data_IF_741468673853
#
_entry.id   IF_741468673853
#
_cell.length_a   1.000
_cell.length_b   1.000
_cell.length_c   1.000
_cell.angle_alpha   90.00
_cell.angle_beta   90.00
_cell.angle_gamma   90.00
#
_symmetry.space_group_name_H-M   'P 1'
#
loop_
_entity.id
_entity.type
_entity.pdbx_description
1 polymer ?
#
# COMPACT_ATOMS: atom_id res chain seq x y z
N UNK A 1 -13.86 -7.18 6.01
CA UNK A 1 -12.54 -7.87 6.34
C UNK A 1 -11.70 -7.34 5.24
N UNK A 2 -10.05 -7.02 5.33
CA UNK A 2 -8.71 -7.03 4.60
C UNK A 2 -8.68 -8.52 4.27
N UNK A 3 -8.57 -8.85 2.67
CA UNK A 3 -8.04 -10.58 2.27
C UNK A 3 -6.74 -10.24 2.48
N UNK A 4 -5.58 -10.90 3.28
CA UNK A 4 -4.07 -10.92 2.66
C UNK A 4 -3.97 -11.33 1.09
N UNK A 5 -2.86 -10.32 1.10
CA UNK A 5 -2.20 -10.34 -0.31
C UNK A 5 -1.76 -11.77 -0.49
N UNK A 6 -1.63 -12.43 -1.66
CA UNK A 6 -0.74 -14.10 -1.75
C UNK A 6 1.09 -13.32 -1.32
N UNK A 7 1.66 -15.01 -1.29
CA UNK A 7 2.83 -15.02 -0.90
C UNK A 7 3.85 -14.45 -2.11
N UNK A 8 2.90 -15.15 -3.42
CA UNK A 8 3.84 -15.19 -4.49
C UNK A 8 3.09 -13.52 -5.35
N UNK A 9 2.85 -12.52 -5.36
CA UNK A 9 2.13 -11.44 -5.27
C UNK A 9 3.25 -10.68 -5.62
N UNK A 10 4.23 -10.17 -6.98
CA UNK A 10 5.15 -9.81 -7.04
C UNK A 10 4.77 -8.21 -6.81
N UNK A 11 3.62 -7.57 -6.01
CA UNK A 11 4.09 -6.64 -5.21
C UNK A 11 4.54 -6.83 -3.92
N UNK A 12 3.94 -7.91 -3.28
CA UNK A 12 4.55 -8.19 -1.81
C UNK A 12 5.93 -8.48 -1.81
N UNK A 13 6.18 -9.25 -2.92
CA UNK A 13 7.90 -8.92 -3.12
C UNK A 13 8.65 -8.04 -3.24
N UNK A 14 8.01 -6.90 -4.05
CA UNK A 14 8.63 -5.49 -4.30
C UNK A 14 8.35 -4.91 -2.91
N UNK A 15 7.46 -4.48 -2.10
CA UNK A 15 7.41 -4.40 -0.53
C UNK A 15 8.32 -5.27 0.20
N UNK A 16 8.54 -6.14 0.02
CA UNK A 16 9.28 -7.07 0.88
C UNK A 16 11.06 -6.42 0.85
N UNK A 17 11.08 -6.21 -0.63
CA UNK A 17 12.80 -5.63 -0.60
C UNK A 17 12.87 -4.85 -0.32
N UNK A 18 11.95 -3.94 -0.85
CA UNK A 18 12.04 -2.48 -0.42
C UNK A 18 12.22 -2.25 0.75
N UNK A 19 11.37 -2.61 1.89
CA UNK A 19 11.71 -2.62 3.26
C UNK A 19 12.72 -3.45 4.07
N UNK A 20 13.52 -4.06 3.09
CA UNK A 20 14.93 -4.73 3.45
C UNK A 20 15.26 -5.04 4.62
N UNK A 21 16.24 -5.92 4.73
CA UNK A 21 16.28 -6.27 6.10
C UNK A 21 16.87 -5.79 7.60
N UNK A 22 15.82 -5.29 7.89
CA UNK A 22 15.22 -4.90 9.16
C UNK A 22 15.71 -3.51 9.90
N UNK A 23 16.25 -2.66 8.76
CA UNK A 23 16.09 -1.39 8.86
C UNK A 23 15.05 -0.28 9.18
N UNK A 24 14.53 -1.18 8.35
CA UNK A 24 12.61 -0.44 8.64
C UNK A 24 11.64 -0.58 9.74
N UNK A 25 12.31 -1.19 10.67
CA UNK A 25 11.95 -1.29 12.38
C UNK A 25 12.22 -0.10 12.60
N UNK A 26 13.37 0.69 12.28
CA UNK A 26 13.70 2.50 13.27
C UNK A 26 13.24 3.41 12.73
N UNK A 27 12.38 3.12 11.14
CA UNK A 27 11.54 4.12 10.40
C UNK A 27 10.39 4.48 11.48
N UNK A 28 10.36 5.96 10.89
CA UNK A 28 8.91 6.30 11.18
C UNK A 28 7.72 5.26 9.85
N UNK A 29 6.36 5.42 10.65
CA UNK A 29 5.34 4.78 10.45
C UNK A 29 5.38 5.44 9.13
N UNK A 30 5.10 6.74 8.66
CA UNK A 30 5.48 7.33 7.46
C UNK A 30 6.46 6.99 6.67
N UNK A 31 7.76 7.24 6.91
CA UNK A 31 8.46 6.67 5.86
C UNK A 31 8.72 5.44 5.72
N UNK A 32 8.24 4.25 5.86
CA UNK A 32 8.05 2.65 5.72
C UNK A 32 6.30 2.85 5.18
N UNK A 33 5.81 3.25 5.00
CA UNK A 33 4.43 3.77 4.30
C UNK A 33 4.83 4.06 2.89
N UNK A 34 5.26 5.41 2.88
CA UNK A 34 6.41 5.81 1.59
C UNK A 34 6.90 4.90 0.96
N UNK A 35 8.19 4.33 1.43
CA UNK A 35 8.55 3.17 0.85
C UNK A 35 8.16 2.18 0.34
N UNK A 36 7.04 1.50 0.95
CA UNK A 36 6.28 0.55 0.62
C UNK A 36 5.53 1.03 -0.50
N UNK A 37 4.81 1.99 -0.81
CA UNK A 37 4.44 2.60 -1.95
C UNK A 37 5.28 3.00 -3.07
N UNK A 38 5.98 3.47 -2.86
CA UNK A 38 7.02 3.27 -3.73
C UNK A 38 7.14 2.39 -4.71
N UNK A 39 7.41 1.03 -3.53
CA UNK A 39 8.07 -0.36 -4.50
C UNK A 39 6.34 -0.79 -4.71
N UNK A 40 4.82 -0.43 -4.28
CA UNK A 40 3.61 -0.73 -4.86
C UNK A 40 3.67 -0.39 -6.23
N UNK A 41 3.61 0.86 -6.42
CA UNK A 41 3.72 2.01 -7.55
C UNK A 41 4.43 1.31 -8.80
N UNK A 42 5.40 1.12 -8.46
CA UNK A 42 6.63 1.28 -8.98
C UNK A 42 7.62 -0.50 -9.00
N UNK A 43 7.02 -1.31 -8.90
CA UNK A 43 7.80 -2.73 -8.48
C UNK A 43 9.48 -3.28 -9.47
N UNK A 44 9.22 -2.84 -10.41
CA UNK A 44 10.29 -2.76 -11.64
C UNK A 44 11.18 -2.17 -11.25
N UNK A 45 11.29 -0.33 -10.62
CA UNK A 45 11.98 0.72 -10.86
C UNK A 45 13.05 0.54 -9.70
N UNK A 46 14.22 0.15 -10.22
CA UNK A 46 15.32 0.36 -9.13
C UNK A 46 15.40 1.92 -7.96
N UNK A 47 15.54 2.09 -7.01
CA UNK A 47 15.63 2.59 -6.21
C UNK A 47 14.56 3.95 -5.96
N UNK A 48 14.54 4.63 -5.03
CA UNK A 48 13.56 5.43 -4.71
C UNK A 48 12.57 6.40 -5.33
N UNK A 49 11.14 5.65 -5.71
CA UNK A 49 10.53 6.19 -6.46
C UNK A 49 9.66 7.46 -5.60
N UNK A 50 9.93 8.65 -5.97
CA UNK A 50 9.15 9.88 -5.33
C UNK A 50 7.72 9.63 -4.79
N UNK A 51 7.09 9.28 -3.69
CA UNK A 51 5.71 9.76 -3.52
C UNK A 51 4.98 11.07 -3.28
N UNK A 52 4.10 11.31 -3.75
CA UNK A 52 3.67 12.47 -4.00
C UNK A 52 3.93 13.39 -2.55
N UNK A 53 4.09 14.46 -1.85
CA UNK A 53 3.48 14.51 -0.19
C UNK A 53 2.70 14.43 0.23
N UNK A 54 1.46 14.97 -0.48
CA UNK A 54 0.05 14.43 0.14
C UNK A 54 -1.08 13.66 -0.50
N UNK A 55 0.11 12.22 -0.43
CA UNK A 55 -0.65 11.32 -1.40
C UNK A 55 -1.33 10.40 -0.06
N UNK A 56 -2.67 10.51 -0.44
CA UNK A 56 -3.72 9.58 0.39
C UNK A 56 -3.74 8.45 1.22
N UNK A 57 -2.77 7.82 0.44
CA UNK A 57 -2.63 6.01 0.24
C UNK A 57 -1.87 6.48 1.69
N UNK A 58 -0.80 7.44 2.04
CA UNK A 58 -0.07 7.20 3.13
C UNK A 58 -0.86 7.17 4.64
N UNK A 59 -2.24 7.94 3.97
CA UNK A 59 -2.41 7.87 5.69
C UNK A 59 -3.38 6.57 5.83
N UNK A 60 -4.14 6.21 4.68
CA UNK A 60 -4.42 4.83 5.13
C UNK A 60 -3.83 4.11 5.21
N UNK A 61 -2.38 4.02 4.94
CA UNK A 61 -1.35 2.82 5.64
C UNK A 61 -1.07 2.81 7.38
N UNK A 62 -0.89 4.45 7.53
CA UNK A 62 -0.17 4.64 8.78
C UNK A 62 -1.46 4.00 9.56
N UNK A 63 -2.61 4.58 9.30
CA UNK A 63 -3.57 3.77 10.24
C UNK A 63 -4.02 2.78 10.19
N UNK A 64 -3.40 1.78 9.13
CA UNK A 64 -3.52 0.72 8.99
C UNK A 64 -2.45 0.07 10.07
N UNK A 65 -1.18 0.25 10.07
CA UNK A 65 -0.07 0.30 10.99
C UNK A 65 -0.23 0.68 12.51
N UNK A 66 -0.87 1.47 12.88
CA UNK A 66 -1.25 2.17 14.03
C UNK A 66 -2.19 0.89 14.76
N UNK A 67 -2.99 0.68 14.03
CA UNK A 67 -4.24 -0.93 14.56
C UNK A 67 -3.43 -1.99 14.91
N UNK A 68 -2.07 -2.30 14.57
CA UNK A 68 -1.22 -3.17 14.73
C UNK A 68 -0.22 -3.18 15.24
N UNK A 69 0.53 -4.24 16.08
CA UNK A 69 1.91 -4.31 16.74
C UNK A 69 3.04 -4.54 15.24
N UNK A 70 2.46 -4.02 14.65
CA UNK A 70 3.79 -3.78 13.05
C UNK A 70 5.01 -4.50 13.50
N UNK A 71 6.11 -4.07 14.23
CA UNK A 71 7.17 -4.01 14.58
C UNK A 71 7.10 -5.29 14.96
N UNK A 72 6.06 -5.93 15.53
CA UNK A 72 6.34 -7.40 16.27
C UNK A 72 6.21 -8.76 14.67
N UNK A 73 6.25 -8.00 13.64
CA UNK A 73 5.98 -8.67 12.54
C UNK A 73 6.88 -8.95 11.63
N UNK A 74 6.80 -9.71 10.97
CA UNK A 74 8.01 -10.09 9.60
C UNK A 74 7.88 -8.86 8.93
N UNK A 75 9.16 -8.93 8.20
CA UNK A 75 8.95 -7.69 6.54
C UNK A 75 8.26 -7.99 5.69
N UNK A 76 7.68 -9.74 5.03
CA UNK A 76 6.66 -10.19 4.91
C UNK A 76 5.26 -9.88 4.93
N UNK A 77 5.23 -10.31 5.99
CA UNK A 77 3.81 -9.75 7.23
C UNK A 77 3.28 -8.83 6.57
N UNK A 78 4.32 -7.26 7.27
CA UNK A 78 3.96 -6.38 7.07
C UNK A 78 3.53 -5.26 5.37
N UNK A 79 4.47 -6.16 4.31
CA UNK A 79 4.32 -6.11 2.85
C UNK A 79 2.48 -6.52 2.59
N UNK A 80 2.51 -8.18 3.20
CA UNK A 80 1.16 -8.75 2.53
C UNK A 80 0.23 -7.18 3.07
N UNK A 81 -0.12 -7.30 4.29
CA UNK A 81 -1.08 -5.97 4.98
C UNK A 81 -1.12 -5.10 4.72
N UNK A 82 0.01 -4.46 3.88
CA UNK A 82 0.37 -3.29 3.28
C UNK A 82 -0.35 -3.02 1.86
N UNK A 83 -0.20 -4.26 0.86
CA UNK A 83 -0.79 -4.41 -0.16
C UNK A 83 -2.33 -4.47 -0.05
N UNK A 84 -2.81 -5.56 1.01
CA UNK A 84 -4.16 -5.93 1.47
C UNK A 84 -4.93 -4.89 1.60
N UNK A 85 -3.90 -3.32 1.79
CA UNK A 85 -4.76 -1.93 2.44
C UNK A 85 -4.82 -1.05 0.61
N UNK A 86 -3.59 -1.40 0.05
CA UNK A 86 -3.86 -0.92 -1.38
C UNK A 86 -4.62 -1.54 -2.67
N UNK A 87 -5.04 -2.66 -2.50
CA UNK A 87 -5.79 -3.49 -3.13
C UNK A 87 -7.53 -2.91 -2.26
N UNK A 88 -7.38 -2.87 -1.17
CA UNK A 88 -8.94 -2.36 -1.42
C UNK A 88 -9.34 -1.03 -1.21
N UNK A 89 -8.40 -0.10 -1.20
CA UNK A 89 -8.24 1.28 -1.82
C UNK A 89 -8.84 1.43 -3.31
N UNK A 90 -8.30 0.30 -3.89
CA UNK A 90 -8.07 0.61 -5.99
C UNK A 90 -9.12 -0.02 -5.96
N UNK A 91 -10.31 -0.94 -5.24
CA UNK A 91 -11.43 -1.60 -5.24
C UNK A 91 -12.37 -0.46 -5.45
N UNK A 92 -12.34 0.33 -4.09
CA UNK A 92 -13.57 1.04 -3.79
C UNK A 92 -12.96 2.19 -4.24
N UNK A 93 -12.24 2.92 -5.04
CA UNK A 93 -11.45 3.93 -5.83
C UNK A 93 -11.90 3.95 -7.41
N UNK A 94 -12.15 2.56 -8.01
CA UNK A 94 -12.61 1.90 -9.48
C UNK A 94 -14.09 1.85 -8.92
N UNK A 95 -14.80 1.52 -8.13
CA UNK A 95 -16.10 1.28 -7.82
C UNK A 95 -16.93 2.67 -7.66
N UNK A 96 -16.35 3.63 -7.36
CA UNK A 96 -16.60 4.86 -7.41
C UNK A 96 -16.59 5.97 -9.00
N UNK A 97 -15.76 5.09 -9.06
CA UNK A 97 -15.29 5.64 -10.78
C UNK A 97 -16.35 5.25 -11.84
N UNK A 98 -16.73 4.04 -11.80
CA UNK A 98 -17.64 3.33 -12.15
C UNK A 98 -18.89 3.98 -12.01
N UNK A 99 -19.60 4.03 -10.53
CA UNK A 99 -20.60 4.57 -9.86
C UNK A 99 -20.98 6.45 -10.68
N UNK A 100 -19.79 7.13 -10.29
CA UNK A 100 -19.36 8.50 -11.12
C UNK A 100 -20.06 8.65 -12.52
N UNK A 101 -19.42 7.79 -13.49
CA UNK A 101 -19.83 7.08 -14.92
C UNK A 101 -21.35 7.34 -14.72
N UNK A 102 -22.02 5.92 -14.57
CA UNK A 102 -23.25 6.11 -14.50
C UNK A 102 -24.25 7.72 -14.24
N UNK A 103 -23.27 7.46 -13.06
CA UNK A 103 -24.47 9.00 -12.73
C UNK A 103 -23.88 10.32 -14.09
N UNK A 104 -23.49 10.54 -14.51
CA UNK A 104 -22.99 10.98 -15.33
C UNK A 104 -23.88 10.38 -16.77
N UNK A 105 -24.25 8.91 -17.53
CA UNK A 105 -24.58 9.11 -18.53
C UNK A 105 -26.12 8.40 -18.21
N UNK A 106 -26.64 8.57 -17.39
CA UNK A 106 -27.90 8.66 -16.59
C UNK A 106 -28.70 9.93 -16.99
N UNK A 107 -27.98 10.86 -16.57
CA UNK A 107 -28.65 12.22 -16.68
C UNK A 107 -29.14 12.82 -18.42
N UNK A 108 -28.62 12.01 -19.38
CA UNK A 108 -28.57 12.15 -21.13
C UNK A 108 -29.90 11.30 -21.88
#
# INVERSE_FOLDING_TARGET
MLRPASLTDPRVRAVTDALGPYEWRRLTPEMVCRRALAAFDAPDTPGPVPVPRHDERIDLLVGSLARCRWRSLTADAVSRRMVAVLDAWRDESRWLEIELRWLVDGDG
#
